data_IF_446928858948
#
_entry.id   IF_446928858948
#
_cell.length_a   1.000
_cell.length_b   1.000
_cell.length_c   1.000
_cell.angle_alpha   90.00
_cell.angle_beta   90.00
_cell.angle_gamma   90.00
#
_symmetry.space_group_name_H-M   'P 1'
#
loop_
_entity.id
_entity.type
_entity.pdbx_description
1 polymer ?
#
# COMPACT_ATOMS: atom_id res chain seq x y z
N UNK A 1 28.53 21.60 19.16
CA UNK A 1 27.24 21.73 20.51
C UNK A 1 27.26 23.16 20.55
N UNK A 2 28.57 23.73 21.14
CA UNK A 2 28.86 25.74 21.38
C UNK A 2 28.30 26.01 19.86
N UNK A 3 28.51 26.05 18.63
CA UNK A 3 27.53 26.93 17.47
C UNK A 3 26.22 26.67 17.62
N UNK A 4 26.12 25.53 17.89
CA UNK A 4 24.07 25.31 17.91
C UNK A 4 23.60 26.37 19.37
N UNK A 5 24.31 26.24 20.55
CA UNK A 5 23.97 26.98 21.57
C UNK A 5 23.87 28.73 21.46
N UNK A 6 25.04 29.30 20.77
CA UNK A 6 25.03 30.39 20.25
C UNK A 6 23.91 30.79 19.13
N UNK A 7 23.49 30.04 18.58
CA UNK A 7 22.70 30.22 17.56
C UNK A 7 21.45 30.50 18.11
N UNK A 8 21.04 29.40 19.39
CA UNK A 8 19.70 29.11 19.75
C UNK A 8 19.58 30.78 20.95
N UNK A 9 20.65 30.71 20.71
CA UNK A 9 20.03 32.26 21.87
C UNK A 9 20.02 33.44 20.91
N UNK A 10 21.08 33.70 20.28
CA UNK A 10 20.97 34.79 18.66
C UNK A 10 19.72 34.84 18.39
N UNK A 11 18.83 33.68 17.50
CA UNK A 11 17.63 33.63 17.25
C UNK A 11 16.73 33.94 18.07
N UNK A 12 16.60 32.98 19.06
CA UNK A 12 15.52 33.09 20.08
C UNK A 12 15.81 34.10 21.17
N UNK A 13 16.81 35.00 20.93
CA UNK A 13 17.12 36.40 22.00
C UNK A 13 16.01 37.67 21.61
N UNK A 14 15.12 37.67 20.29
CA UNK A 14 14.45 38.30 19.36
C UNK A 14 12.53 37.65 19.71
N UNK A 15 11.81 38.67 20.04
CA UNK A 15 10.49 37.52 20.55
C UNK A 15 9.88 37.18 19.17
N UNK A 16 10.36 37.85 18.14
CA UNK A 16 9.13 37.68 16.79
C UNK A 16 9.58 36.31 15.92
N UNK A 17 10.76 35.31 16.67
CA UNK A 17 11.31 34.31 16.29
C UNK A 17 10.88 33.15 17.41
N UNK A 18 10.74 33.65 18.45
CA UNK A 18 9.72 32.64 19.62
C UNK A 18 8.65 32.27 19.14
N UNK A 19 7.57 33.48 18.90
CA UNK A 19 6.21 33.55 18.63
C UNK A 19 6.30 32.76 17.18
N UNK A 20 6.89 32.46 16.39
CA UNK A 20 7.22 32.04 15.17
C UNK A 20 7.27 30.54 15.35
N UNK A 21 7.95 30.33 15.70
CA UNK A 21 8.43 28.83 16.18
C UNK A 21 6.78 28.12 16.95
N UNK A 22 6.25 29.02 17.91
CA UNK A 22 5.37 28.80 18.55
C UNK A 22 3.97 28.48 17.91
N UNK A 23 3.52 29.48 17.44
CA UNK A 23 2.77 29.34 16.38
C UNK A 23 2.66 28.23 15.16
N UNK A 24 3.87 28.09 14.24
CA UNK A 24 4.40 27.00 13.96
C UNK A 24 4.23 25.79 14.38
N UNK A 25 4.59 25.50 16.04
CA UNK A 25 4.50 24.13 16.33
C UNK A 25 3.05 23.97 16.30
N UNK A 26 2.45 25.27 17.03
CA UNK A 26 0.54 24.48 17.49
C UNK A 26 0.04 24.55 16.12
N UNK A 27 0.36 24.85 15.07
CA UNK A 27 -0.27 24.89 13.52
C UNK A 27 -0.09 23.60 13.09
N UNK A 28 1.08 23.18 13.09
CA UNK A 28 1.32 21.84 12.77
C UNK A 28 1.23 20.55 13.42
N UNK A 29 1.01 20.77 14.83
CA UNK A 29 0.26 19.93 15.73
C UNK A 29 -1.00 19.83 15.37
N UNK A 30 -1.88 20.73 15.41
CA UNK A 30 -2.90 20.70 15.23
C UNK A 30 -3.37 20.07 14.08
N UNK A 31 -2.58 20.23 12.48
CA UNK A 31 -3.26 19.76 11.39
C UNK A 31 -2.41 18.65 11.57
N UNK A 32 -1.56 18.23 12.39
CA UNK A 32 -1.22 16.22 12.53
C UNK A 32 -2.50 15.56 12.94
N UNK A 33 -3.38 16.13 13.69
CA UNK A 33 -4.43 15.42 14.73
C UNK A 33 -5.60 15.68 13.89
N UNK A 34 -5.65 17.00 13.22
CA UNK A 34 -7.11 17.07 12.65
C UNK A 34 -7.20 16.28 11.03
N UNK A 35 -6.33 16.15 10.57
CA UNK A 35 -6.16 15.68 9.06
C UNK A 35 -6.47 14.44 8.74
N UNK A 36 -6.00 13.35 9.92
CA UNK A 36 -6.45 11.91 10.03
C UNK A 36 -8.13 12.04 10.19
N UNK A 37 -8.76 12.91 11.04
CA UNK A 37 -9.89 12.78 11.10
C UNK A 37 -10.83 13.96 10.43
N UNK A 38 -10.41 14.53 9.24
CA UNK A 38 -11.14 15.49 8.44
C UNK A 38 -12.56 14.88 8.05
N UNK A 39 -13.00 13.88 7.53
CA UNK A 39 -13.74 13.40 7.36
C UNK A 39 -15.46 13.53 8.51
N UNK A 40 -14.34 12.97 9.94
CA UNK A 40 -15.26 13.66 11.34
C UNK A 40 -16.05 14.59 10.97
N UNK A 41 -14.40 15.46 11.52
CA UNK A 41 -15.02 17.24 11.10
C UNK A 41 -15.36 18.15 10.41
N UNK A 42 -15.35 17.42 9.21
CA UNK A 42 -16.45 17.68 8.02
C UNK A 42 -17.64 17.57 8.34
N UNK A 43 -18.51 16.57 8.46
CA UNK A 43 -19.35 16.18 8.60
C UNK A 43 -20.15 16.75 10.16
N UNK A 44 -19.21 16.56 10.99
CA UNK A 44 -19.52 17.38 12.84
C UNK A 44 -19.87 19.27 12.31
N UNK A 45 -18.84 19.55 11.33
CA UNK A 45 -18.64 21.86 11.24
C UNK A 45 -20.28 21.47 9.91
N UNK A 46 -20.75 20.63 8.94
CA UNK A 46 -21.65 20.84 8.34
C UNK A 46 -22.86 20.35 8.40
N UNK A 47 -22.99 19.36 9.73
CA UNK A 47 -24.07 18.89 10.43
C UNK A 47 -24.85 20.51 11.24
N UNK A 48 -26.39 20.72 10.42
CA UNK A 48 -27.38 21.01 10.88
C UNK A 48 -27.82 20.76 12.86
N UNK A 49 -27.49 19.27 13.08
CA UNK A 49 -28.08 19.11 14.12
C UNK A 49 -27.35 19.58 15.03
N UNK A 50 -26.53 20.19 15.52
CA UNK A 50 -25.21 20.35 16.68
C UNK A 50 -25.33 22.26 16.78
N UNK A 51 -25.58 22.78 17.74
CA UNK A 51 -25.73 24.01 18.08
C UNK A 51 -23.93 24.31 18.87
N UNK A 52 -23.82 25.44 17.97
CA UNK A 52 -22.44 26.05 18.09
C UNK A 52 -20.93 25.50 19.22
N UNK A 53 -21.61 25.77 19.94
CA UNK A 53 -20.99 25.13 21.52
C UNK A 53 -20.66 23.61 21.62
N UNK A 54 -21.46 22.71 20.94
CA UNK A 54 -21.40 21.63 20.64
C UNK A 54 -20.33 21.23 19.70
N UNK A 55 -20.68 21.52 18.73
CA UNK A 55 -19.83 21.81 17.59
C UNK A 55 -18.23 21.71 17.49
N UNK A 56 -17.74 23.22 18.96
CA UNK A 56 -16.69 23.35 19.74
C UNK A 56 -16.39 22.33 20.43
N UNK A 57 -17.37 21.76 21.25
CA UNK A 57 -16.67 20.90 22.17
C UNK A 57 -16.49 19.21 21.38
N UNK A 58 -17.50 18.92 20.47
CA UNK A 58 -16.69 17.65 19.54
C UNK A 58 -15.37 17.77 18.95
N UNK A 59 -15.45 18.73 17.96
CA UNK A 59 -13.79 19.45 17.25
C UNK A 59 -12.80 19.24 18.32
N UNK A 60 -13.33 19.95 19.96
CA UNK A 60 -12.29 19.96 20.53
C UNK A 60 -11.73 18.37 21.16
N UNK A 61 -12.54 17.68 21.29
CA UNK A 61 -12.48 16.11 21.72
C UNK A 61 -11.53 15.58 20.95
N UNK A 62 -11.20 15.88 19.41
CA UNK A 62 -10.46 15.46 18.35
C UNK A 62 -9.16 15.34 18.53
N UNK A 63 -8.88 16.49 19.82
CA UNK A 63 -7.64 16.67 20.82
C UNK A 63 -7.04 15.78 21.40
N UNK A 64 -8.06 15.14 22.07
CA UNK A 64 -8.19 13.78 22.76
C UNK A 64 -7.82 12.51 22.12
N UNK A 65 -7.72 12.18 21.05
CA UNK A 65 -7.71 10.83 20.14
C UNK A 65 -5.98 11.30 19.93
N UNK A 66 -5.14 12.10 19.98
CA UNK A 66 -4.21 11.69 20.45
C UNK A 66 -3.82 10.29 21.63
N UNK A 67 -4.35 10.53 22.11
CA UNK A 67 -3.71 9.65 23.56
C UNK A 67 -4.67 8.37 22.78
N UNK A 68 -5.64 7.82 22.44
CA UNK A 68 -6.27 6.85 21.80
C UNK A 68 -6.23 6.35 20.85
N UNK A 69 -5.86 6.82 19.94
CA UNK A 69 -5.45 6.77 18.33
C UNK A 69 -4.31 6.01 18.06
N UNK A 70 -3.36 7.00 18.42
CA UNK A 70 -1.92 6.97 18.41
C UNK A 70 -0.99 5.89 18.87
N UNK A 71 -0.46 4.82 18.49
CA UNK A 71 0.81 4.27 19.44
C UNK A 71 1.52 5.55 20.15
N UNK A 72 2.38 5.01 21.41
CA UNK A 72 3.13 5.95 22.11
C UNK A 72 4.58 6.44 21.48
N UNK A 73 4.90 5.60 20.34
CA UNK A 73 5.94 5.80 19.91
C UNK A 73 5.33 7.06 18.77
N UNK A 74 4.45 6.49 18.14
CA UNK A 74 3.83 7.31 17.03
C UNK A 74 3.64 8.99 17.14
N UNK A 75 3.28 9.22 18.31
CA UNK A 75 2.60 10.64 19.57
C UNK A 75 4.39 11.42 19.74
N UNK A 76 5.34 10.72 20.16
CA UNK A 76 6.07 11.39 20.33
C UNK A 76 6.94 11.69 19.20
N UNK A 77 7.40 10.89 18.08
CA UNK A 77 7.76 10.95 16.85
C UNK A 77 7.00 12.34 15.92
N UNK A 78 5.83 12.44 16.42
CA UNK A 78 5.22 13.52 15.88
C UNK A 78 5.43 14.79 16.63
N UNK A 79 5.35 14.95 17.63
CA UNK A 79 5.82 15.96 18.61
C UNK A 79 7.50 16.33 18.31
N UNK A 80 8.35 15.72 18.38
CA UNK A 80 9.30 15.21 17.89
C UNK A 80 10.08 16.46 17.03
N UNK A 81 9.43 15.80 15.77
CA UNK A 81 9.16 16.53 14.38
C UNK A 81 8.86 17.30 14.33
N UNK A 82 7.64 17.97 14.56
CA UNK A 82 6.61 19.05 14.63
C UNK A 82 7.53 20.46 15.23
N UNK A 83 8.23 20.29 16.47
CA UNK A 83 9.29 21.21 17.25
C UNK A 83 10.47 20.94 16.26
N UNK A 84 11.25 20.04 16.30
CA UNK A 84 12.33 20.71 15.25
C UNK A 84 12.16 20.97 14.05
N UNK A 85 10.81 21.25 13.65
CA UNK A 85 10.50 21.94 12.30
C UNK A 85 10.30 23.50 12.73
N UNK A 86 9.82 23.51 13.61
CA UNK A 86 9.39 25.01 13.77
C UNK A 86 10.92 25.99 14.43
N UNK A 87 11.80 25.07 14.88
CA UNK A 87 12.96 25.54 15.40
C UNK A 87 13.74 25.65 13.75
N UNK A 88 13.87 24.85 12.81
CA UNK A 88 14.02 24.78 11.66
C UNK A 88 13.98 25.88 10.56
N UNK A 89 12.62 26.16 10.92
CA UNK A 89 12.22 27.36 9.94
C UNK A 89 12.29 28.73 10.71
N UNK A 90 12.34 28.56 11.57
CA UNK A 90 13.14 29.80 13.04
C UNK A 90 14.16 30.13 12.57
N UNK A 91 15.12 29.64 12.19
CA UNK A 91 16.59 29.25 12.18
C UNK A 91 17.37 29.64 10.79
N UNK A 92 16.11 29.10 9.76
CA UNK A 92 15.99 29.19 8.28
C UNK A 92 15.80 30.89 7.71
N UNK A 93 14.31 31.18 8.57
CA UNK A 93 13.91 32.36 8.34
C UNK A 93 15.10 33.62 8.94
N UNK A 94 15.30 33.24 9.85
CA UNK A 94 16.51 34.55 10.65
C UNK A 94 17.59 34.59 9.94
N UNK A 95 18.38 33.51 9.29
CA UNK A 95 19.15 33.34 8.78
C UNK A 95 18.65 34.08 7.14
N UNK A 96 17.98 33.46 6.39
CA UNK A 96 17.68 34.27 5.49
C UNK A 96 17.22 34.97 5.05
N UNK A 97 16.45 36.22 6.27
CA UNK A 97 15.94 37.62 6.10
C UNK A 97 17.40 38.47 6.63
N UNK A 98 18.59 37.99 7.48
CA UNK A 98 19.98 38.34 7.60
C UNK A 98 19.95 38.39 6.10
N UNK A 99 20.56 37.28 5.45
CA UNK A 99 21.22 37.26 4.38
C UNK A 99 20.25 38.05 3.30
N UNK A 100 19.39 38.03 2.83
CA UNK A 100 18.58 38.60 2.26
C UNK A 100 18.62 40.26 2.48
N UNK A 101 18.66 40.98 3.13
CA UNK A 101 19.26 42.44 3.94
C UNK A 101 20.27 42.77 3.15
N UNK A 102 21.33 42.11 3.55
CA UNK A 102 22.81 42.04 2.94
C UNK A 102 23.02 42.01 1.14
N UNK A 103 22.52 40.78 0.96
CA UNK A 103 21.98 41.13 -0.82
C UNK A 103 21.37 42.47 -1.15
N UNK A 104 20.04 43.10 -0.82
CA UNK A 104 19.95 43.95 -1.13
C UNK A 104 20.78 45.05 -1.33
N UNK A 105 21.56 45.29 -0.04
CA UNK A 105 22.49 45.90 -0.17
C UNK A 105 23.59 46.00 -1.63
N UNK A 106 23.86 44.46 -1.81
CA UNK A 106 24.68 44.05 -3.19
C UNK A 106 23.74 44.17 -4.28
N UNK A 107 23.01 44.02 -4.46
CA UNK A 107 21.91 44.41 -5.91
C UNK A 107 21.43 42.96 -6.13
N UNK A 108 21.38 41.63 -5.34
CA UNK A 108 21.23 40.51 -6.10
C UNK A 108 19.82 39.73 -6.02
N UNK A 109 19.63 39.49 -7.10
CA UNK A 109 17.71 39.43 -7.53
C UNK A 109 17.21 38.11 -6.45
N UNK A 110 15.65 38.39 -6.39
CA UNK A 110 14.83 37.69 -5.68
C UNK A 110 14.48 36.50 -5.58
N UNK A 111 15.29 35.60 -6.85
CA UNK A 111 14.90 34.41 -7.69
C UNK A 111 15.12 33.07 -7.28
N UNK A 112 16.44 33.45 -6.77
CA UNK A 112 16.97 32.50 -5.60
C UNK A 112 16.28 32.18 -4.16
N UNK A 113 15.39 33.30 -3.88
CA UNK A 113 14.72 33.13 -2.72
C UNK A 113 13.38 32.28 -2.94
N UNK A 114 12.64 32.34 -3.97
CA UNK A 114 11.93 31.54 -4.32
C UNK A 114 11.93 29.53 -4.50
N UNK A 115 12.81 29.57 -4.73
CA UNK A 115 13.54 28.12 -5.43
C UNK A 115 14.22 27.55 -3.80
N UNK A 116 15.03 28.31 -3.01
CA UNK A 116 15.68 28.17 -2.03
C UNK A 116 13.98 27.73 -0.28
N UNK A 117 13.23 28.49 -0.82
CA UNK A 117 11.76 28.10 -0.41
C UNK A 117 11.27 26.59 -0.56
N UNK A 118 10.89 26.36 -1.67
CA UNK A 118 10.48 25.53 -2.68
C UNK A 118 10.87 23.66 -2.18
N UNK A 119 12.72 24.13 -2.08
CA UNK A 119 13.46 23.15 -2.14
C UNK A 119 13.38 22.55 -0.68
N UNK A 120 13.38 23.47 0.67
CA UNK A 120 13.49 23.51 1.91
C UNK A 120 12.34 22.15 2.40
N UNK A 121 11.01 22.67 1.58
CA UNK A 121 9.46 22.81 2.26
C UNK A 121 9.40 21.32 1.60
N UNK A 122 9.82 20.71 0.99
CA UNK A 122 9.42 19.60 -0.67
C UNK A 122 10.05 18.68 0.46
N UNK A 123 11.38 18.55 1.15
CA UNK A 123 12.26 17.53 1.65
C UNK A 123 11.81 17.27 3.16
N UNK A 124 11.07 18.29 3.87
CA UNK A 124 10.57 18.35 5.12
C UNK A 124 9.02 18.24 5.36
N UNK A 125 8.13 17.87 4.61
CA UNK A 125 7.02 17.42 4.10
C UNK A 125 6.59 16.67 3.45
N UNK A 126 8.04 15.85 3.06
CA UNK A 126 7.54 14.66 1.55
C UNK A 126 6.69 13.67 1.91
N UNK A 127 6.29 13.61 3.18
CA UNK A 127 5.38 12.43 2.82
C UNK A 127 3.81 12.79 2.89
N UNK A 128 3.52 13.93 2.51
CA UNK A 128 2.14 14.53 2.65
C UNK A 128 2.20 15.20 0.98
N UNK A 129 3.12 15.42 0.58
CA UNK A 129 3.07 15.31 -0.76
C UNK A 129 3.49 14.62 -1.98
N UNK A 130 3.99 13.62 -1.52
CA UNK A 130 4.29 12.22 -1.94
C UNK A 130 2.58 11.59 -1.77
N UNK A 131 2.05 11.19 -0.89
CA UNK A 131 0.69 10.54 -0.90
C UNK A 131 -0.16 11.48 -2.11
N UNK A 132 -0.33 12.76 -2.03
CA UNK A 132 -0.98 13.60 -2.87
C UNK A 132 -0.63 13.20 -4.52
N UNK A 133 0.81 12.72 -4.68
CA UNK A 133 1.35 12.52 -6.24
C UNK A 133 1.29 10.96 -6.30
N UNK A 134 1.32 10.44 -5.63
CA UNK A 134 0.81 8.85 -5.94
C UNK A 134 0.38 8.23 -5.95
N UNK A 135 -1.00 8.59 -4.95
CA UNK A 135 -2.45 8.37 -4.82
C UNK A 135 -2.50 7.38 -3.43
N UNK A 136 -3.71 7.52 -2.91
CA UNK A 136 -3.90 7.47 -1.14
C UNK A 136 -3.64 5.29 -1.55
N UNK A 137 -4.16 5.21 -2.85
CA UNK A 137 -3.98 3.15 -2.64
C UNK A 137 -2.72 3.08 -3.03
N UNK A 138 -1.53 3.38 -3.23
CA UNK A 138 -0.29 3.26 -3.33
C UNK A 138 0.85 3.56 -2.10
N UNK A 139 -0.09 4.41 -1.18
CA UNK A 139 1.00 4.70 -0.47
C UNK A 139 0.25 3.68 0.80
N UNK A 140 -0.91 3.08 0.74
CA UNK A 140 -0.98 2.45 2.09
C UNK A 140 -0.22 0.66 1.66
N UNK A 141 -0.25 0.58 0.38
CA UNK A 141 0.27 -1.17 0.03
C UNK A 141 1.60 -0.50 0.32
N UNK A 142 2.83 0.67 0.43
CA UNK A 142 3.89 0.63 1.03
C UNK A 142 3.97 1.01 2.31
N UNK A 143 3.52 1.40 3.19
CA UNK A 143 3.35 1.75 4.39
C UNK A 143 3.14 0.17 5.13
N UNK A 144 2.24 -0.61 4.51
CA UNK A 144 2.41 -1.68 5.44
C UNK A 144 2.99 -2.92 4.97
N UNK A 145 4.22 -2.77 4.16
CA UNK A 145 5.20 -3.89 4.28
C UNK A 145 6.39 -3.19 4.91
N UNK A 146 6.36 -1.34 5.21
CA UNK A 146 7.19 -1.35 6.18
C UNK A 146 7.45 -1.70 7.67
N UNK A 147 8.78 -2.21 8.25
CA UNK A 147 8.28 -2.66 9.67
C UNK A 147 7.80 -2.11 10.74
N UNK A 148 8.27 -0.91 10.40
CA UNK A 148 7.27 0.38 12.03
C UNK A 148 6.06 0.68 11.28
N UNK A 149 5.59 0.35 9.91
CA UNK A 149 4.26 0.75 9.46
C UNK A 149 4.39 2.23 9.45
N UNK A 150 5.04 3.01 8.64
CA UNK A 150 5.29 4.59 7.93
C UNK A 150 5.99 5.14 9.55
N UNK A 151 6.12 4.91 10.29
CA UNK A 151 7.15 5.64 11.34
C UNK A 151 8.55 6.07 11.11
N UNK A 152 9.18 4.82 10.20
CA UNK A 152 10.42 5.14 9.37
C UNK A 152 10.74 6.84 8.74
N UNK A 153 9.47 6.82 8.61
CA UNK A 153 9.18 8.40 7.80
C UNK A 153 9.42 9.15 8.91
N UNK A 154 8.89 9.23 9.83
CA UNK A 154 9.19 10.26 10.97
C UNK A 154 10.46 10.69 11.46
N UNK A 155 11.26 9.72 11.58
CA UNK A 155 12.42 8.98 12.30
C UNK A 155 13.83 9.52 11.27
N UNK A 156 13.27 9.46 10.30
CA UNK A 156 14.20 10.01 9.38
C UNK A 156 14.24 11.47 9.26
N UNK A 157 12.92 11.74 9.34
CA UNK A 157 12.45 13.36 9.51
C UNK A 157 13.51 13.89 10.35
N UNK A 158 13.44 13.20 11.62
CA UNK A 158 14.06 13.61 12.97
C UNK A 158 16.07 13.89 12.76
N UNK A 159 16.76 13.07 11.74
CA UNK A 159 17.42 13.00 11.37
C UNK A 159 17.64 14.20 10.45
N UNK A 160 17.07 14.36 9.73
CA UNK A 160 17.46 15.41 8.45
C UNK A 160 17.19 17.05 9.37
N UNK A 161 16.27 17.02 10.09
CA UNK A 161 15.94 18.22 10.53
C UNK A 161 17.11 18.60 11.36
N UNK A 162 17.59 17.41 12.40
CA UNK A 162 18.65 17.64 13.15
C UNK A 162 19.76 18.02 12.43
N UNK A 163 19.94 17.68 11.17
CA UNK A 163 21.31 17.82 10.07
C UNK A 163 20.98 19.70 9.51
N UNK A 164 19.98 19.63 9.39
CA UNK A 164 19.50 21.16 8.62
C UNK A 164 19.88 22.09 9.56
N UNK A 165 19.01 21.85 11.30
CA UNK A 165 19.60 23.00 12.13
C UNK A 165 21.01 23.35 12.42
N UNK A 166 21.51 21.67 12.32
CA UNK A 166 23.38 22.10 12.63
C UNK A 166 23.85 22.90 11.49
N UNK A 167 23.54 22.37 10.41
CA UNK A 167 23.95 23.55 9.01
C UNK A 167 24.24 25.22 8.98
N UNK A 168 22.20 25.48 9.05
CA UNK A 168 21.89 26.68 9.78
C UNK A 168 22.93 27.27 11.10
N UNK A 169 22.81 26.39 12.14
CA UNK A 169 23.69 26.75 13.25
C UNK A 169 25.02 27.60 12.88
N UNK A 170 25.92 26.78 12.27
CA UNK A 170 26.97 26.86 11.52
C UNK A 170 27.15 28.33 10.75
N UNK A 171 26.06 28.21 9.99
CA UNK A 171 26.07 29.55 8.68
C UNK A 171 25.42 30.67 9.44
N UNK A 172 24.88 30.93 10.84
CA UNK A 172 24.16 32.20 11.82
C UNK A 172 25.46 32.11 12.37
N UNK A 173 26.55 31.09 13.23
CA UNK A 173 27.70 32.00 13.80
C UNK A 173 28.59 32.84 12.44
N UNK A 174 28.68 32.39 11.67
CA UNK A 174 29.91 32.88 10.70
C UNK A 174 29.43 34.32 10.25
N UNK A 175 30.57 35.39 9.93
CA UNK A 175 30.51 36.55 10.10
C UNK A 175 29.54 36.86 8.24
N UNK A 176 28.78 37.40 7.96
CA UNK A 176 28.29 37.44 6.22
C UNK A 176 29.60 38.07 5.61
N UNK A 177 30.25 38.90 6.46
CA UNK A 177 30.87 40.06 5.50
C UNK A 177 32.43 39.87 5.12
N UNK A 178 32.57 38.51 5.22
CA UNK A 178 34.35 37.79 4.31
C UNK A 178 34.07 37.43 3.61
N UNK A 179 34.52 37.97 1.93
CA UNK A 179 35.12 37.50 0.71
C UNK A 179 35.88 36.18 1.08
N UNK A 180 35.61 34.91 1.11
CA UNK A 180 35.97 33.96 0.80
C UNK A 180 35.75 33.42 -0.26
N UNK A 181 36.45 32.70 -0.99
CA UNK A 181 36.11 32.63 -2.43
C UNK A 181 35.19 31.09 -2.04
N UNK A 182 34.26 31.36 -3.52
CA UNK A 182 33.69 30.02 -3.09
C UNK A 182 33.97 28.93 -2.87
N UNK A 183 33.55 28.26 -1.68
CA UNK A 183 33.45 27.05 -0.99
C UNK A 183 33.18 25.82 -1.93
N UNK A 184 34.73 25.34 -2.73
CA UNK A 184 34.71 24.40 -3.43
C UNK A 184 33.88 22.93 -2.55
N UNK A 185 33.00 22.23 -3.40
CA UNK A 185 31.96 20.99 -2.79
C UNK A 185 32.76 20.08 -1.99
N UNK A 186 34.28 19.87 -2.47
CA UNK A 186 35.30 19.45 -1.68
C UNK A 186 35.63 19.50 -0.16
N UNK A 187 35.76 21.09 0.26
CA UNK A 187 35.98 21.33 1.40
C UNK A 187 34.66 21.07 2.52
N UNK A 188 33.43 21.12 1.77
CA UNK A 188 32.61 20.97 2.95
C UNK A 188 32.39 19.55 3.07
N UNK A 189 33.30 18.68 2.71
CA UNK A 189 33.28 16.88 2.48
C UNK A 189 34.32 17.01 4.07
N UNK A 190 35.41 18.10 4.07
CA UNK A 190 36.25 17.53 4.80
C UNK A 190 35.86 18.06 6.70
N UNK A 191 35.04 19.33 6.62
CA UNK A 191 34.47 20.06 7.75
C UNK A 191 33.83 18.98 8.25
N UNK A 192 32.90 17.97 7.94
CA UNK A 192 32.32 17.05 8.32
C UNK A 192 32.52 16.31 9.25
N UNK A 193 32.30 15.91 10.48
CA UNK A 193 32.68 15.04 11.37
C UNK A 193 32.70 13.60 10.89
N UNK A 194 33.21 12.91 11.24
CA UNK A 194 33.89 11.14 11.00
C UNK A 194 32.36 10.89 11.44
N UNK A 195 31.93 11.00 12.63
CA UNK A 195 30.83 10.31 12.96
C UNK A 195 29.80 10.52 12.13
N UNK A 196 29.37 11.44 11.08
CA UNK A 196 28.35 12.04 10.44
C UNK A 196 28.55 11.46 9.00
N UNK A 197 29.77 11.54 8.74
CA UNK A 197 30.05 10.71 7.65
C UNK A 197 29.65 9.16 7.39
N UNK A 198 30.02 8.71 8.70
CA UNK A 198 30.17 6.96 9.10
C UNK A 198 28.13 6.53 9.42
N UNK A 199 27.22 7.79 10.18
CA UNK A 199 26.02 7.77 10.00
C UNK A 199 25.53 8.14 8.23
N UNK A 200 25.54 8.84 7.75
CA UNK A 200 25.34 9.19 6.24
C UNK A 200 25.61 7.94 5.44
N UNK A 201 26.90 7.13 6.11
CA UNK A 201 27.46 5.47 4.91
C UNK A 201 26.60 4.69 5.16
N UNK A 202 26.25 4.75 7.11
CA UNK A 202 25.24 3.23 7.30
C UNK A 202 23.94 3.68 6.94
N UNK A 203 23.59 4.70 6.79
CA UNK A 203 22.18 5.28 6.63
C UNK A 203 21.64 5.15 4.62
N UNK A 204 22.68 5.25 3.76
CA UNK A 204 22.96 4.81 2.72
C UNK A 204 22.85 3.58 2.07
N UNK A 205 23.65 2.66 3.13
CA UNK A 205 24.32 1.38 3.43
C UNK A 205 22.71 0.71 3.45
N UNK A 206 21.88 1.03 4.49
CA UNK A 206 20.81 0.45 4.93
C UNK A 206 19.70 1.12 3.80
N UNK A 207 19.76 2.07 3.36
CA UNK A 207 18.33 2.39 2.08
C UNK A 207 19.03 1.99 0.56
N UNK A 208 20.00 1.53 0.36
CA UNK A 208 20.38 0.08 -0.57
C UNK A 208 20.24 -0.68 -0.29
N UNK A 209 20.68 -1.24 0.80
CA UNK A 209 20.05 -2.25 1.29
C UNK A 209 18.02 -3.06 1.29
N UNK A 210 17.87 -1.94 1.96
CA UNK A 210 16.21 -1.74 1.67
C UNK A 210 15.95 -1.70 0.31
N UNK A 211 16.48 -1.03 -0.56
CA UNK A 211 16.21 -0.59 -1.94
C UNK A 211 16.18 -2.19 -2.87
N UNK A 212 17.35 -2.72 -2.47
CA UNK A 212 17.69 -4.23 -3.00
C UNK A 212 17.13 -5.16 -2.52
N UNK A 213 16.95 -5.46 -0.64
CA UNK A 213 15.74 -6.29 -0.32
C UNK A 213 14.04 -5.85 -1.08
N UNK A 214 13.56 -4.45 -1.63
CA UNK A 214 12.55 -4.62 -2.20
C UNK A 214 12.60 -4.59 -3.60
N UNK A 215 13.55 -4.80 -4.60
CA UNK A 215 13.70 -5.25 -5.94
C UNK A 215 13.27 -6.68 -5.68
N UNK A 216 13.79 -7.02 -4.76
CA UNK A 216 13.59 -8.86 -4.47
C UNK A 216 12.18 -9.61 -4.22
N UNK A 217 11.28 -8.25 -3.40
CA UNK A 217 10.15 -8.32 -3.01
C UNK A 217 8.90 -7.93 -3.77
N UNK A 218 9.57 -7.10 -4.68
CA UNK A 218 8.38 -6.28 -5.39
C UNK A 218 7.79 -7.41 -6.83
N UNK A 219 8.93 -8.30 -6.62
CA UNK A 219 8.19 -9.23 -8.13
C UNK A 219 6.80 -9.97 -7.73
N UNK A 220 6.59 -9.87 -6.09
CA UNK A 220 5.36 -10.58 -5.26
C UNK A 220 4.41 -9.42 -5.36
N UNK A 221 4.64 -8.42 -5.09
CA UNK A 221 3.95 -7.15 -5.08
C UNK A 221 3.04 -6.82 -6.33
N UNK A 222 3.91 -6.77 -7.30
CA UNK A 222 3.25 -6.56 -8.96
C UNK A 222 2.12 -7.38 -8.85
N UNK A 223 2.79 -8.65 -8.86
CA UNK A 223 1.93 -10.11 -9.49
C UNK A 223 0.47 -9.62 -8.16
N UNK A 224 0.39 -9.48 -7.19
CA UNK A 224 -0.82 -9.59 -6.33
C UNK A 224 -1.55 -8.35 -6.52
N UNK A 225 -1.36 -7.15 -7.07
CA UNK A 225 -1.50 -6.13 -7.54
C UNK A 225 -2.66 -6.09 -8.71
N UNK A 226 -2.09 -6.80 -10.01
CA UNK A 226 -2.30 -7.36 -11.01
C UNK A 226 -3.70 -8.21 -10.74
N UNK A 227 -3.26 -9.37 -9.66
CA UNK A 227 -4.69 -10.07 -9.83
C UNK A 227 -5.62 -9.45 -8.98
N UNK A 228 -5.64 -8.53 -8.00
CA UNK A 228 -6.45 -7.99 -7.29
C UNK A 228 -7.68 -7.17 -8.39
N UNK A 229 -7.01 -6.43 -9.13
CA UNK A 229 -7.72 -5.51 -10.29
C UNK A 229 -8.68 -6.75 -11.56
N UNK A 230 -8.00 -7.86 -11.88
CA UNK A 230 -8.43 -8.84 -12.40
C UNK A 230 -9.41 -9.34 -11.42
N UNK A 231 -9.56 -9.91 -10.31
CA UNK A 231 -10.40 -10.24 -9.47
C UNK A 231 -11.78 -9.26 -9.08
N UNK A 232 -11.68 -7.53 -8.90
CA UNK A 232 -12.44 -6.95 -9.14
C UNK A 232 -13.77 -6.80 -10.44
N UNK A 233 -12.54 -7.28 -11.64
CA UNK A 233 -13.19 -7.40 -12.95
C UNK A 233 -14.37 -8.66 -13.03
N UNK A 234 -13.57 -9.65 -12.27
CA UNK A 234 -14.31 -11.11 -12.48
C UNK A 234 -15.85 -11.14 -11.32
N UNK A 235 -15.70 -10.35 -10.33
CA UNK A 235 -16.49 -10.01 -9.29
C UNK A 235 -17.65 -9.30 -9.71
N UNK A 236 -17.52 -8.10 -10.71
CA UNK A 236 -18.75 -7.39 -10.64
C UNK A 236 -18.96 -7.54 -12.11
N UNK A 237 -18.07 -7.53 -13.20
CA UNK A 237 -18.72 -8.09 -14.95
C UNK A 237 -18.57 -9.59 -14.99
N UNK A 238 -18.83 -10.55 -14.36
CA UNK A 238 -19.35 -12.12 -14.28
C UNK A 238 -20.18 -12.02 -15.12
N UNK A 239 -20.38 -13.04 -16.43
CA UNK A 239 -21.24 -13.86 -16.83
C UNK A 239 -21.56 -15.24 -17.15
N UNK A 240 -21.34 -16.01 -15.72
CA UNK A 240 -21.33 -16.86 -15.66
C UNK A 240 -23.07 -17.15 -14.40
N UNK A 241 -23.59 -17.95 -15.17
CA UNK A 241 -24.43 -18.24 -13.74
C UNK A 241 -24.66 -20.10 -13.28
N UNK A 242 -25.29 -20.55 -12.32
CA UNK A 242 -25.50 -21.66 -11.86
C UNK A 242 -26.84 -21.74 -12.66
N UNK A 243 -27.05 -22.08 -13.95
CA UNK A 243 -28.28 -22.34 -14.60
C UNK A 243 -28.17 -23.60 -15.29
N UNK A 244 -29.17 -24.38 -15.77
CA UNK A 244 -28.77 -25.20 -17.07
C UNK A 244 -29.25 -24.29 -18.35
N UNK A 245 -29.55 -23.27 -18.31
CA UNK A 245 -30.03 -22.60 -19.64
C UNK A 245 -27.97 -22.04 -20.26
N UNK A 246 -27.59 -21.45 -18.94
CA UNK A 246 -26.15 -21.16 -19.04
C UNK A 246 -25.68 -22.44 -19.70
N UNK A 247 -25.61 -23.33 -19.13
CA UNK A 247 -24.69 -24.71 -19.64
C UNK A 247 -25.11 -24.79 -21.17
N UNK A 248 -26.63 -24.69 -21.73
CA UNK A 248 -26.76 -25.28 -22.57
C UNK A 248 -26.67 -24.23 -23.82
N UNK A 249 -26.17 -22.76 -23.22
CA UNK A 249 -25.87 -21.92 -23.84
C UNK A 249 -24.27 -22.12 -24.71
N UNK A 250 -23.48 -22.44 -23.83
CA UNK A 250 -21.68 -22.69 -23.38
C UNK A 250 -21.71 -23.60 -25.63
N UNK A 251 -22.83 -24.31 -25.93
CA UNK A 251 -22.75 -24.65 -26.91
C UNK A 251 -22.49 -23.64 -28.49
N UNK A 252 -23.37 -22.95 -27.93
CA UNK A 252 -23.14 -21.53 -29.35
C UNK A 252 -22.24 -20.44 -28.99
N UNK A 253 -21.71 -20.18 -28.18
CA UNK A 253 -20.71 -19.61 -27.82
C UNK A 253 -19.27 -19.68 -28.84
N UNK A 254 -19.15 -18.55 -28.76
CA UNK A 254 -17.66 -18.61 -30.14
C UNK A 254 -16.48 -19.06 -28.74
N UNK A 255 -15.60 -19.98 -29.36
CA UNK A 255 -14.36 -20.57 -29.09
C UNK A 255 -13.29 -19.62 -28.13
N UNK A 256 -13.30 -18.45 -28.40
CA UNK A 256 -12.49 -17.55 -27.91
C UNK A 256 -13.38 -16.93 -26.80
N UNK A 257 -14.77 -17.25 -26.78
CA UNK A 257 -15.48 -16.68 -25.52
C UNK A 257 -14.83 -16.60 -24.12
N UNK A 258 -15.69 -16.22 -23.11
CA UNK A 258 -15.16 -16.34 -22.02
C UNK A 258 -16.43 -16.89 -20.94
N UNK A 259 -16.05 -17.71 -20.08
CA UNK A 259 -16.79 -17.63 -18.67
C UNK A 259 -16.70 -17.37 -17.69
N UNK A 260 -16.98 -16.16 -17.43
CA UNK A 260 -16.49 -15.64 -16.07
C UNK A 260 -16.97 -15.11 -15.01
N UNK A 261 -16.30 -14.90 -13.60
CA UNK A 261 -17.36 -14.71 -12.46
C UNK A 261 -17.50 -15.77 -11.81
N UNK A 262 -18.18 -15.87 -10.62
CA UNK A 262 -18.81 -17.01 -9.49
C UNK A 262 -20.49 -17.59 -10.34
N UNK A 263 -20.53 -18.53 -9.64
CA UNK A 263 -21.61 -19.27 -10.30
C UNK A 263 -22.65 -18.90 -9.18
N UNK A 264 -22.58 -19.29 -7.63
CA UNK A 264 -23.16 -19.53 -6.11
C UNK A 264 -23.21 -18.74 -5.95
N UNK A 265 -22.11 -18.18 -5.12
CA UNK A 265 -21.95 -16.86 -3.77
C UNK A 265 -20.68 -16.23 -5.00
N UNK A 266 -21.48 -14.92 -4.35
CA UNK A 266 -20.08 -13.80 -4.51
C UNK A 266 -18.27 -14.15 -3.99
N UNK A 267 -17.84 -13.57 -5.17
CA UNK A 267 -16.10 -14.23 -5.15
C UNK A 267 -15.73 -13.13 -3.75
N UNK A 268 -14.70 -14.07 -3.33
CA UNK A 268 -14.44 -13.53 -2.17
C UNK A 268 -12.86 -13.39 -2.59
N UNK A 269 -12.45 -12.28 -2.27
CA UNK A 269 -10.44 -12.27 -2.21
C UNK A 269 -9.51 -13.17 -2.16
N UNK A 270 -10.26 -13.44 -0.37
CA UNK A 270 -8.87 -14.94 -0.16
C UNK A 270 -8.66 -15.97 -0.79
N UNK A 271 -10.45 -15.89 -1.09
CA UNK A 271 -10.42 -17.63 -1.20
C UNK A 271 -9.97 -17.98 -3.18
N UNK A 272 -10.15 -16.34 -3.97
CA UNK A 272 -9.56 -16.58 -4.96
C UNK A 272 -8.07 -16.79 -5.26
N UNK A 273 -7.43 -15.39 -4.30
CA UNK A 273 -5.98 -15.40 -4.60
C UNK A 273 -5.35 -16.80 -4.06
N UNK A 274 -5.84 -17.92 -2.97
CA UNK A 274 -5.59 -19.35 -2.88
C UNK A 274 -5.72 -20.16 -3.90
N UNK A 275 -6.78 -19.96 -4.13
CA UNK A 275 -7.16 -21.00 -5.82
C UNK A 275 -5.94 -20.69 -7.01
N UNK A 276 -5.92 -19.48 -7.39
CA UNK A 276 -4.92 -19.03 -8.27
C UNK A 276 -3.60 -19.39 -7.76
N UNK A 277 -2.98 -19.34 -6.92
CA UNK A 277 -2.03 -19.60 -6.51
C UNK A 277 -1.81 -21.25 -6.37
N UNK A 278 -2.13 -22.08 -5.85
CA UNK A 278 -2.42 -22.82 -6.26
C UNK A 278 -2.55 -24.03 -7.14
N UNK A 279 -3.66 -23.49 -8.22
CA UNK A 279 -3.44 -23.76 -9.25
C UNK A 279 -2.09 -23.42 -10.70
N UNK A 280 -1.20 -22.58 -9.98
CA UNK A 280 -0.05 -22.65 -10.33
C UNK A 280 1.22 -24.43 -10.83
N UNK A 281 0.56 -24.81 -9.79
CA UNK A 281 1.02 -26.19 -9.28
C UNK A 281 1.06 -27.35 -10.69
N UNK A 282 -0.62 -26.81 -11.74
CA UNK A 282 -1.20 -27.60 -12.66
C UNK A 282 -0.30 -26.51 -13.51
N UNK A 283 0.39 -25.61 -14.35
CA UNK A 283 0.75 -24.69 -14.81
C UNK A 283 1.20 -25.01 -16.78
N UNK A 284 1.31 -26.53 -16.47
CA UNK A 284 2.16 -27.11 -17.15
C UNK A 284 0.90 -27.56 -18.37
N UNK A 285 -0.08 -28.08 -17.31
CA UNK A 285 -1.42 -29.13 -17.90
C UNK A 285 -2.66 -27.98 -18.80
N UNK A 286 -2.47 -27.85 -20.05
CA UNK A 286 -3.26 -26.96 -20.65
C UNK A 286 -4.89 -27.02 -20.42
N UNK A 287 -5.52 -27.96 -20.14
CA UNK A 287 -6.72 -28.27 -19.75
C UNK A 287 -7.46 -27.88 -18.51
N UNK A 288 -6.33 -27.69 -17.80
CA UNK A 288 -6.72 -27.07 -16.51
C UNK A 288 -6.57 -25.58 -16.40
N UNK A 289 -7.55 -24.78 -16.38
CA UNK A 289 -7.22 -23.36 -16.38
C UNK A 289 -6.88 -22.70 -15.33
N UNK A 290 -5.74 -21.79 -15.71
CA UNK A 290 -5.13 -21.11 -14.49
C UNK A 290 -5.99 -20.21 -13.70
N UNK A 291 -7.16 -19.70 -14.36
CA UNK A 291 -8.09 -18.97 -13.28
C UNK A 291 -9.29 -19.73 -13.35
N UNK A 292 -9.74 -19.78 -12.13
CA UNK A 292 -11.41 -20.87 -12.17
C UNK A 292 -12.39 -19.98 -12.39
N UNK A 293 -12.38 -18.54 -12.92
CA UNK A 293 -13.19 -17.51 -12.46
C UNK A 293 -13.35 -17.28 -13.96
N UNK A 294 -11.96 -17.93 -14.87
CA UNK A 294 -11.84 -17.21 -16.36
C UNK A 294 -11.48 -18.15 -16.74
N UNK A 295 -12.54 -19.08 -17.76
CA UNK A 295 -12.78 -19.91 -18.84
C UNK A 295 -12.58 -19.65 -19.94
N UNK A 296 -12.02 -20.58 -21.25
CA UNK A 296 -12.20 -19.90 -22.55
C UNK A 296 -13.37 -21.19 -22.35
N UNK A 297 -14.40 -20.39 -23.38
CA UNK A 297 -15.56 -21.35 -24.09
C UNK A 297 -15.21 -22.79 -24.55
N UNK A 298 -14.11 -22.63 -25.55
CA UNK A 298 -14.07 -23.45 -26.71
C UNK A 298 -13.23 -24.62 -26.00
N UNK A 299 -12.82 -24.42 -24.60
CA UNK A 299 -12.22 -25.28 -23.53
C UNK A 299 -12.99 -25.35 -23.01
N UNK A 300 -14.08 -25.30 -22.31
CA UNK A 300 -15.62 -25.70 -21.76
C UNK A 300 -16.16 -26.63 -22.35
N UNK A 301 -16.59 -26.26 -23.81
CA UNK A 301 -16.76 -27.34 -24.63
C UNK A 301 -16.26 -28.56 -24.81
N UNK A 302 -15.19 -28.72 -24.61
CA UNK A 302 -14.36 -29.95 -25.13
C UNK A 302 -14.27 -31.00 -23.88
N UNK A 303 -13.94 -30.28 -22.71
CA UNK A 303 -14.45 -30.81 -21.37
C UNK A 303 -15.60 -31.17 -20.91
N UNK A 304 -16.34 -30.47 -21.15
CA UNK A 304 -18.29 -30.72 -20.68
C UNK A 304 -18.37 -32.50 -21.83
N UNK A 305 -18.12 -32.03 -23.16
CA UNK A 305 -18.37 -33.24 -24.27
C UNK A 305 -16.99 -34.53 -23.57
N UNK A 306 -16.18 -34.19 -22.77
CA UNK A 306 -15.49 -35.46 -21.94
C UNK A 306 -16.60 -36.20 -21.24
N UNK A 307 -17.14 -35.36 -19.97
CA UNK A 307 -18.15 -35.92 -19.10
C UNK A 307 -19.34 -36.78 -19.43
N UNK A 308 -19.45 -37.82 -20.38
CA UNK A 308 -20.08 -38.49 -20.85
C UNK A 308 -18.94 -39.76 -21.53
N UNK A 309 -17.55 -39.28 -21.47
CA UNK A 309 -16.86 -40.79 -21.64
C UNK A 309 -16.81 -41.56 -20.65
N UNK A 310 -16.49 -42.55 -20.90
CA UNK A 310 -16.31 -43.99 -20.40
C UNK A 310 -15.09 -43.98 -19.40
N UNK A 311 -14.56 -44.36 -18.61
CA UNK A 311 -14.00 -44.67 -17.69
C UNK A 311 -13.63 -46.39 -17.30
N UNK A 312 -12.15 -47.07 -17.41
CA UNK A 312 -12.33 -47.84 -17.16
C UNK A 312 -12.46 -48.09 -15.20
N UNK A 313 -12.82 -49.43 -15.02
CA UNK A 313 -13.07 -49.80 -13.49
C UNK A 313 -12.09 -48.97 -12.45
N UNK A 314 -10.84 -49.44 -12.63
CA UNK A 314 -9.83 -48.62 -12.16
C UNK A 314 -9.47 -47.09 -12.22
N UNK A 315 -9.56 -46.68 -13.37
CA UNK A 315 -10.09 -45.12 -13.34
C UNK A 315 -11.28 -44.37 -12.53
N UNK A 316 -12.57 -45.29 -12.61
CA UNK A 316 -13.55 -45.03 -11.95
C UNK A 316 -13.24 -44.82 -10.91
N UNK A 317 -12.97 -45.94 -10.02
CA UNK A 317 -12.18 -45.58 -8.39
C UNK A 317 -11.54 -44.73 -8.47
N UNK A 318 -10.49 -43.95 -8.85
CA UNK A 318 -9.96 -42.89 -8.60
C UNK A 318 -11.22 -41.29 -8.91
N UNK A 319 -12.02 -41.67 -9.67
CA UNK A 319 -13.22 -40.53 -9.88
C UNK A 319 -13.46 -40.00 -8.62
N UNK A 320 -14.56 -41.54 -8.33
CA UNK A 320 -15.38 -41.44 -6.92
C UNK A 320 -14.74 -41.42 -5.91
N UNK A 321 -13.84 -41.85 -5.50
CA UNK A 321 -12.75 -41.21 -4.55
C UNK A 321 -12.82 -39.76 -4.34
N UNK A 322 -12.58 -38.79 -5.65
CA UNK A 322 -12.26 -37.47 -5.82
C UNK A 322 -13.74 -36.78 -5.68
N UNK A 323 -14.98 -37.36 -6.03
CA UNK A 323 -16.16 -37.08 -5.85
C UNK A 323 -16.88 -37.24 -4.08
N UNK A 324 -16.30 -38.35 -3.58
CA UNK A 324 -16.81 -38.46 -1.93
C UNK A 324 -15.41 -37.58 -0.85
N UNK A 325 -14.91 -37.16 -1.84
CA UNK A 325 -13.24 -36.27 -1.18
C UNK A 325 -13.15 -35.05 -1.24
N UNK A 326 -13.72 -34.61 -2.52
CA UNK A 326 -13.52 -33.00 -2.70
C UNK A 326 -14.69 -32.17 -1.33
N UNK A 327 -14.25 -31.28 -1.78
CA UNK A 327 -14.95 -30.45 -0.51
C UNK A 327 -16.85 -30.20 -0.60
N UNK A 328 -17.00 -30.05 -2.54
CA UNK A 328 -18.21 -29.66 -2.58
C UNK A 328 -18.69 -31.02 -3.22
N UNK A 329 -18.52 -32.11 -2.96
CA UNK A 329 -18.54 -33.73 -3.24
C UNK A 329 -18.77 -33.87 -4.67
N UNK A 330 -18.17 -32.95 -5.21
CA UNK A 330 -17.89 -33.09 -6.56
C UNK A 330 -17.19 -31.94 -7.11
N UNK A 331 -17.12 -31.76 -8.66
CA UNK A 331 -16.11 -30.74 -8.88
C UNK A 331 -16.92 -29.67 -8.72
N UNK A 332 -17.60 -28.89 -7.88
CA UNK A 332 -18.86 -28.22 -7.90
C UNK A 332 -19.78 -28.24 -7.24
N UNK A 333 -20.33 -27.58 -6.06
CA UNK A 333 -21.46 -27.73 -4.90
C UNK A 333 -23.34 -27.78 -5.40
N UNK A 334 -23.27 -27.83 -6.88
CA UNK A 334 -24.68 -27.78 -7.58
C UNK A 334 -24.13 -28.41 -8.93
N UNK A 335 -24.62 -29.14 -9.89
CA UNK A 335 -24.95 -29.98 -10.82
C UNK A 335 -25.24 -28.96 -12.15
N UNK A 336 -24.34 -27.79 -12.13
CA UNK A 336 -24.15 -26.78 -13.43
C UNK A 336 -23.62 -27.27 -14.34
N UNK A 337 -23.26 -25.96 -15.31
CA UNK A 337 -22.24 -26.00 -16.34
C UNK A 337 -20.85 -26.48 -15.71
N UNK A 338 -20.29 -25.74 -14.63
CA UNK A 338 -19.13 -26.54 -13.70
C UNK A 338 -18.90 -27.44 -13.52
N UNK A 339 -20.13 -28.51 -13.07
CA UNK A 339 -20.13 -29.93 -12.69
C UNK A 339 -19.58 -30.53 -13.72
N UNK A 340 -19.91 -30.15 -15.34
CA UNK A 340 -20.15 -31.43 -16.17
C UNK A 340 -18.78 -30.87 -17.12
N UNK A 341 -18.22 -29.62 -17.46
CA UNK A 341 -17.01 -29.03 -17.47
C UNK A 341 -15.65 -29.98 -16.56
N UNK A 342 -16.06 -29.21 -15.33
CA UNK A 342 -14.72 -30.04 -14.35
C UNK A 342 -15.11 -31.25 -14.01
N UNK A 343 -16.19 -32.31 -14.27
CA UNK A 343 -16.55 -33.34 -13.83
C UNK A 343 -15.61 -34.00 -15.38
N UNK A 344 -15.86 -33.29 -16.75
CA UNK A 344 -15.23 -34.11 -17.96
C UNK A 344 -13.66 -33.67 -17.22
N UNK A 345 -13.28 -32.48 -17.06
CA UNK A 345 -12.09 -32.64 -16.76
C UNK A 345 -11.35 -33.83 -16.14
N UNK A 346 -12.41 -34.12 -14.77
CA UNK A 346 -11.48 -34.80 -13.83
C UNK A 346 -11.46 -36.42 -14.60
N UNK A 347 -12.33 -36.62 -15.50
CA UNK A 347 -12.26 -38.27 -16.25
C UNK A 347 -10.92 -37.80 -17.20
N UNK A 348 -10.64 -36.43 -18.01
CA UNK A 348 -9.87 -36.35 -19.13
C UNK A 348 -8.55 -36.39 -18.52
N UNK A 349 -8.47 -35.75 -17.00
CA UNK A 349 -7.19 -35.78 -15.99
C UNK A 349 -6.47 -37.01 -16.15
N UNK A 350 -7.34 -38.53 -15.66
CA UNK A 350 -7.45 -39.55 -14.83
C UNK A 350 -6.95 -40.12 -16.15
N UNK A 351 -7.39 -40.36 -17.51
CA UNK A 351 -7.23 -41.02 -18.45
C UNK A 351 -6.38 -40.35 -19.28
N UNK A 352 -5.97 -39.21 -19.22
CA UNK A 352 -4.82 -38.89 -20.37
C UNK A 352 -3.80 -38.24 -19.62
N UNK A 353 -3.29 -37.95 -18.13
CA UNK A 353 -2.25 -37.67 -17.25
C UNK A 353 -1.98 -38.94 -16.03
N UNK A 354 -2.85 -39.95 -15.66
CA UNK A 354 -2.68 -41.07 -15.06
C UNK A 354 -3.39 -40.09 -13.59
N UNK A 355 -4.03 -38.92 -13.35
CA UNK A 355 -4.02 -38.45 -12.61
C UNK A 355 -5.05 -39.51 -11.26
N UNK A 356 -4.38 -39.52 -9.93
CA UNK A 356 -5.06 -40.20 -8.79
C UNK A 356 -6.33 -39.53 -8.06
N UNK A 357 -6.95 -40.09 -7.77
CA UNK A 357 -7.98 -39.54 -7.01
C UNK A 357 -7.99 -38.70 -6.07
N UNK A 358 -6.94 -38.30 -5.32
CA UNK A 358 -6.46 -37.18 -4.32
C UNK A 358 -5.75 -36.10 -5.33
N UNK A 359 -5.49 -36.16 -6.49
CA UNK A 359 -4.92 -35.11 -7.10
C UNK A 359 -6.30 -34.71 -8.01
N UNK A 360 -7.16 -35.30 -8.72
CA UNK A 360 -8.51 -35.14 -8.79
C UNK A 360 -9.35 -34.19 -7.71
N UNK A 361 -9.12 -34.61 -6.45
CA UNK A 361 -9.95 -33.62 -5.45
C UNK A 361 -9.26 -32.62 -5.08
N UNK A 362 -7.57 -32.45 -5.15
CA UNK A 362 -6.96 -31.27 -5.01
C UNK A 362 -7.33 -29.92 -6.09
N UNK A 363 -7.31 -30.71 -7.44
CA UNK A 363 -7.78 -29.75 -8.52
C UNK A 363 -9.15 -29.18 -8.24
N UNK A 364 -9.98 -30.35 -7.81
CA UNK A 364 -11.35 -29.79 -8.32
C UNK A 364 -11.72 -29.20 -6.93
N UNK A 365 -11.33 -28.72 -5.71
CA UNK A 365 -11.07 -28.03 -4.50
C UNK A 365 -10.83 -26.49 -4.96
N UNK A 366 -9.15 -26.52 -6.25
CA UNK A 366 -9.06 -25.22 -6.02
C UNK A 366 -9.62 -24.78 -7.72
N UNK A 367 -10.81 -25.69 -8.39
CA UNK A 367 -11.24 -25.26 -9.27
C UNK A 367 -12.47 -25.00 -9.11
N UNK A 368 -13.59 -24.96 -8.40
CA UNK A 368 -14.62 -25.27 -7.68
C UNK A 368 -15.50 -23.40 -8.58
N UNK A 369 -14.82 -22.87 -8.27
CA UNK A 369 -15.78 -21.38 -8.91
C UNK A 369 -17.00 -21.18 -8.19
N UNK A 370 -17.08 -21.64 -7.32
CA UNK A 370 -18.11 -21.41 -6.70
C UNK A 370 -18.40 -20.35 -6.10
N UNK A 371 -17.72 -19.45 -5.51
CA UNK A 371 -17.68 -18.27 -4.63
C UNK A 371 -17.47 -18.47 -3.46
N UNK A 372 -17.96 -17.20 -2.46
CA UNK A 372 -17.98 -17.61 -1.41
C UNK A 372 -16.64 -17.77 0.22
N UNK A 373 -16.33 -17.49 1.08
CA UNK A 373 -15.77 -17.74 2.91
C UNK A 373 -15.25 -19.50 2.21
N UNK A 374 -16.24 -20.00 1.92
CA UNK A 374 -16.15 -21.72 2.57
C UNK A 374 -17.12 -22.40 1.65
N UNK A 375 -16.88 -23.49 1.60
CA UNK A 375 -17.48 -25.04 0.70
C UNK A 375 -19.32 -25.05 1.20
N UNK A 376 -20.00 -25.37 -0.23
CA UNK A 376 -21.35 -24.89 0.02
C UNK A 376 -22.02 -26.15 0.52
N UNK A 377 -21.22 -26.99 0.90
CA UNK A 377 -22.66 -28.93 1.24
C UNK A 377 -22.45 -28.38 2.53
N UNK A 378 -21.85 -27.35 3.27
CA UNK A 378 -22.77 -27.26 4.71
C UNK A 378 -23.30 -26.21 4.72
N UNK A 379 -23.87 -25.91 4.48
CA UNK A 379 -24.81 -24.81 3.41
C UNK A 379 -26.18 -25.44 3.40
N UNK A 380 -26.21 -26.64 2.49
CA UNK A 380 -27.38 -27.18 2.38
C UNK A 380 -28.46 -28.24 3.30
N UNK A 381 -27.50 -28.25 4.51
CA UNK A 381 -27.97 -29.25 5.69
C UNK A 381 -29.17 -28.57 5.97
N UNK A 382 -29.43 -27.08 5.99
CA UNK A 382 -30.45 -26.67 7.04
C UNK A 382 -31.19 -26.11 6.18
N UNK A 383 -32.60 -26.93 5.48
CA UNK A 383 -33.94 -26.49 5.18
C UNK A 383 -34.46 -27.75 5.80
#
# INVERSE_FOLDING_TARGET
MQSFLFSLTQVFSKPAYITLSIVTFIILLTLAIWLPNINFLAHTATSDMFSLSQKVGIIGSVFGSIQTNLSPLSRNITIVVTFLFAINLSFFIYFFLRAARLSKEAGIGTSGFLLGLIGVGCASCGSVILSSFLGVSTTAGFIGVLPLKGQEFGLLSIFLLSISIYFLSEKIKDPIVCKTKPVAFESLFKSVPVWVKIAVFIFLAFGIGVLFAQRSLNGGSITKQALFVKFEKLSQNGNSSCSGDFKDSIATMADNGRLQGSCCSPMNWHRYSEQVEGLRKYKNIKEIPPDPYDIKAGLAKKLQAYYDKSLSPEQQKEYNFAIANSNEKGPCCCKCWRWYVYGGLGKFLIKNYNFTGQQITEVWNLSDGCGGEEDHVSQHKTI
#
